data_IF_369557238191
#
_entry.id   IF_369557238191
#
_cell.length_a   1.000
_cell.length_b   1.000
_cell.length_c   1.000
_cell.angle_alpha   90.00
_cell.angle_beta   90.00
_cell.angle_gamma   90.00
#
_symmetry.space_group_name_H-M   'P 1'
#
loop_
_entity.id
_entity.type
_entity.pdbx_description
1 polymer ?
#
# COMPACT_ATOMS: atom_id res chain seq x y z
N UNK A 1 9.68 18.86 34.23
CA UNK A 1 8.39 18.78 33.68
C UNK A 1 8.63 17.50 32.60
N UNK A 2 8.57 15.88 33.33
CA UNK A 2 7.68 15.35 33.32
C UNK A 2 7.01 15.20 31.93
N UNK A 3 6.77 14.06 31.25
CA UNK A 3 7.35 12.28 31.74
C UNK A 3 7.51 11.65 30.55
N UNK A 4 7.88 10.68 30.56
CA UNK A 4 8.10 9.44 29.67
C UNK A 4 6.44 8.73 29.18
N UNK A 5 5.99 8.46 28.12
CA UNK A 5 5.03 7.50 27.86
C UNK A 5 5.24 6.23 27.30
N UNK A 6 5.50 5.11 27.96
CA UNK A 6 5.66 3.91 27.89
C UNK A 6 4.83 3.59 26.19
N UNK A 7 5.51 2.61 25.45
CA UNK A 7 5.36 1.27 25.94
C UNK A 7 3.86 0.86 24.99
N UNK A 8 3.99 0.32 23.47
CA UNK A 8 3.81 -0.82 22.89
C UNK A 8 4.42 -1.53 22.29
N UNK A 9 5.34 -2.76 23.12
CA UNK A 9 5.90 -4.00 22.10
C UNK A 9 4.93 -4.50 21.73
N UNK A 10 4.53 -4.70 20.00
CA UNK A 10 4.22 -5.86 19.79
C UNK A 10 5.60 -6.13 18.67
N UNK A 11 6.76 -7.23 19.68
CA UNK A 11 7.49 -7.98 18.52
C UNK A 11 6.56 -9.58 18.29
N UNK A 12 6.61 -10.02 17.33
CA UNK A 12 6.66 -10.92 16.77
C UNK A 12 7.42 -11.10 14.74
N UNK A 13 8.14 -11.39 15.02
CA UNK A 13 8.50 -12.85 14.12
C UNK A 13 8.66 -12.33 12.65
N UNK A 14 9.40 -13.63 12.08
CA UNK A 14 10.38 -14.89 12.11
C UNK A 14 10.89 -14.79 10.61
N UNK A 15 12.41 -15.01 10.57
CA UNK A 15 13.08 -15.56 9.28
C UNK A 15 12.82 -16.22 8.63
N UNK A 16 12.55 -16.44 7.16
CA UNK A 16 12.67 -17.49 6.36
C UNK A 16 13.23 -17.36 5.32
N UNK A 17 14.25 -17.68 4.58
CA UNK A 17 15.07 -18.08 3.53
C UNK A 17 13.93 -18.68 2.66
N UNK A 18 13.04 -18.62 2.01
CA UNK A 18 12.48 -19.68 0.60
C UNK A 18 11.77 -18.88 -0.38
N UNK A 19 12.02 -19.00 -1.68
CA UNK A 19 11.21 -18.85 -2.72
C UNK A 19 10.62 -17.71 -3.35
N UNK A 20 11.14 -17.50 -4.37
CA UNK A 20 10.42 -16.03 -5.14
C UNK A 20 9.04 -16.73 -5.90
N UNK A 21 8.23 -17.06 -5.35
CA UNK A 21 7.03 -17.17 -6.15
C UNK A 21 6.07 -17.23 -4.53
N UNK A 22 6.31 -16.63 -3.51
CA UNK A 22 5.33 -16.80 -2.20
C UNK A 22 4.70 -15.30 -1.80
N UNK A 23 5.97 -14.28 -2.56
CA UNK A 23 5.80 -12.58 -2.04
C UNK A 23 4.92 -12.33 -2.25
N UNK A 24 3.88 -11.98 -3.10
CA UNK A 24 3.06 -11.81 -4.36
C UNK A 24 1.89 -12.26 -3.82
N UNK A 25 1.44 -13.35 -2.77
CA UNK A 25 0.49 -14.18 -2.31
C UNK A 25 -0.30 -13.33 -1.29
N UNK A 26 1.23 -13.30 0.02
CA UNK A 26 1.20 -12.63 1.07
C UNK A 26 1.39 -11.28 1.39
N UNK A 27 2.06 -10.52 0.12
CA UNK A 27 1.76 -8.94 -0.07
C UNK A 27 0.64 -8.47 -0.08
N UNK A 28 -0.37 -9.07 -0.63
CA UNK A 28 -2.22 -9.02 -0.49
C UNK A 28 -2.50 -9.12 0.81
N UNK A 29 -2.09 -9.24 2.08
CA UNK A 29 -3.08 -9.37 2.83
C UNK A 29 -2.81 -8.57 3.53
N UNK A 30 -2.46 -7.22 3.59
CA UNK A 30 -2.63 -5.87 4.79
C UNK A 30 -2.23 -4.59 4.03
N UNK A 31 -2.94 -4.17 2.75
CA UNK A 31 -2.48 -2.51 2.32
C UNK A 31 -3.82 -1.71 3.18
N UNK A 32 -3.30 -0.91 3.54
CA UNK A 32 -4.28 -0.25 4.67
C UNK A 32 -5.62 0.41 3.55
N UNK A 33 -6.33 0.71 3.99
CA UNK A 33 -7.53 1.34 3.23
C UNK A 33 -7.48 2.59 2.57
N UNK A 34 -6.43 3.30 2.81
CA UNK A 34 -6.17 4.40 1.87
C UNK A 34 -5.47 4.10 0.91
N UNK A 35 -4.67 3.18 1.31
CA UNK A 35 -3.07 2.88 -0.12
C UNK A 35 -3.96 1.97 -1.11
N UNK A 36 -5.05 1.25 -1.08
CA UNK A 36 -6.03 0.62 -1.53
C UNK A 36 -6.50 1.75 -2.36
N UNK A 37 -7.99 2.75 -1.57
CA UNK A 37 -8.86 3.28 -2.38
C UNK A 37 -7.56 4.14 -3.63
N UNK A 38 -6.44 5.03 -3.02
CA UNK A 38 -5.26 5.31 -3.84
C UNK A 38 -5.00 4.87 -5.36
N UNK A 39 -4.97 3.37 -5.01
CA UNK A 39 -4.56 2.29 -6.23
C UNK A 39 -5.71 1.61 -7.18
N UNK A 40 -6.78 1.99 -6.35
CA UNK A 40 -8.39 1.59 -7.18
C UNK A 40 -8.84 2.95 -8.14
N UNK A 41 -8.60 4.10 -7.92
CA UNK A 41 -8.75 5.42 -8.42
C UNK A 41 -7.62 5.41 -10.00
N UNK A 42 -6.25 5.00 -9.43
CA UNK A 42 -5.36 4.93 -10.47
C UNK A 42 -5.86 3.53 -11.23
N UNK A 43 -6.04 2.56 -11.03
CA UNK A 43 -6.65 1.11 -11.88
C UNK A 43 -7.52 2.10 -12.64
N UNK A 44 -8.92 3.08 -12.34
CA UNK A 44 -9.36 3.73 -13.01
C UNK A 44 -8.88 4.93 -14.35
N UNK A 45 -7.60 5.09 -14.19
CA UNK A 45 -6.79 5.57 -15.01
C UNK A 45 -6.91 7.14 -14.61
N UNK A 46 -7.73 7.52 -13.31
CA UNK A 46 -7.29 8.63 -12.36
C UNK A 46 -5.79 9.05 -12.45
N UNK A 47 -5.18 10.69 -12.57
CA UNK A 47 -4.25 11.02 -12.39
C UNK A 47 -4.45 11.50 -10.84
N UNK A 48 -2.96 11.63 -10.24
CA UNK A 48 -2.63 11.94 -8.87
C UNK A 48 -3.56 13.43 -8.19
N UNK A 49 -3.58 13.95 -9.17
CA UNK A 49 -4.42 15.37 -8.90
C UNK A 49 -5.87 15.07 -8.67
N UNK A 50 -6.41 13.98 -9.86
CA UNK A 50 -7.81 13.80 -9.44
C UNK A 50 -8.15 12.91 -8.48
N UNK A 51 -7.59 12.15 -8.21
CA UNK A 51 -7.23 11.36 -6.75
C UNK A 51 -7.34 11.90 -5.85
N UNK A 52 -6.55 13.08 -5.52
CA UNK A 52 -5.97 13.46 -4.97
C UNK A 52 -7.56 14.37 -4.17
N UNK A 53 -8.32 15.18 -5.34
CA UNK A 53 -9.52 15.83 -5.05
C UNK A 53 -10.57 14.64 -5.02
N UNK A 54 -10.80 13.64 -5.62
CA UNK A 54 -11.87 12.35 -5.59
C UNK A 54 -11.78 12.32 -3.51
N UNK A 55 -10.28 11.63 -3.19
CA UNK A 55 -10.14 11.25 -1.66
C UNK A 55 -10.00 12.80 -0.43
N UNK A 56 -10.50 13.83 -1.05
CA UNK A 56 -9.93 15.07 -0.62
C UNK A 56 -8.71 15.05 0.42
N UNK A 57 -8.03 15.06 -0.41
CA UNK A 57 -6.15 14.95 0.03
C UNK A 57 -5.02 15.90 -0.47
N UNK A 58 -4.44 16.21 -0.52
CA UNK A 58 -3.07 16.65 -1.27
C UNK A 58 -2.34 15.62 -2.26
N UNK A 59 -2.00 16.58 -3.30
CA UNK A 59 -1.17 15.21 -4.21
C UNK A 59 -0.19 14.70 -3.80
N UNK A 60 0.68 15.29 -3.02
CA UNK A 60 1.79 14.72 -1.58
C UNK A 60 1.48 13.80 -0.97
N UNK A 61 0.06 13.79 -0.70
CA UNK A 61 -0.44 12.62 0.54
C UNK A 61 -0.70 11.72 -0.29
N UNK A 62 -1.27 11.31 -1.55
CA UNK A 62 -1.52 10.63 -2.81
C UNK A 62 -0.03 9.89 -3.46
N UNK A 63 0.65 10.57 -3.43
CA UNK A 63 2.10 10.12 -3.94
C UNK A 63 2.56 9.16 -2.72
N UNK A 64 2.50 9.85 -1.29
CA UNK A 64 2.84 8.91 -0.10
C UNK A 64 2.21 8.08 -0.11
N UNK A 65 0.90 7.74 -0.16
CA UNK A 65 0.12 6.48 -0.35
C UNK A 65 0.30 5.54 -0.91
N UNK A 66 0.82 6.00 -2.53
CA UNK A 66 1.29 5.71 -3.94
C UNK A 66 3.01 4.24 -3.40
N UNK A 67 4.04 5.50 -2.72
CA UNK A 67 4.69 4.80 -2.33
C UNK A 67 5.18 3.68 -1.32
N UNK A 68 4.03 4.02 -0.25
CA UNK A 68 3.56 2.95 0.81
C UNK A 68 3.13 1.85 0.10
N UNK A 69 2.34 1.87 -0.67
CA UNK A 69 1.58 0.95 -1.13
C UNK A 69 2.52 0.14 -2.21
N UNK A 70 3.39 0.57 -2.88
CA UNK A 70 4.44 0.55 -4.00
C UNK A 70 5.54 -0.60 -2.53
N UNK A 71 6.53 0.04 -1.40
CA UNK A 71 7.04 -0.52 -0.54
C UNK A 71 6.50 -1.87 -0.07
N UNK A 72 5.22 -2.20 0.25
CA UNK A 72 4.18 -3.02 0.92
C UNK A 72 4.18 -4.13 -0.16
N UNK A 73 4.06 -4.03 -1.61
CA UNK A 73 3.54 -4.69 -2.17
C UNK A 73 5.43 -5.04 -2.88
N UNK A 74 5.99 -4.57 -2.62
CA UNK A 74 7.73 -4.99 -2.95
C UNK A 74 7.89 -4.39 -4.47
N UNK A 75 7.21 -3.78 -5.32
CA UNK A 75 7.26 -3.20 -6.66
C UNK A 75 7.65 -1.88 -6.99
N UNK A 76 8.29 -1.43 -7.85
CA UNK A 76 8.88 -0.16 -7.81
C UNK A 76 7.77 0.73 -8.81
N UNK A 77 6.64 0.73 -9.17
CA UNK A 77 5.88 1.06 -10.41
C UNK A 77 4.38 1.06 -9.75
N UNK A 78 3.73 2.10 -9.87
CA UNK A 78 2.08 2.20 -9.76
C UNK A 78 1.54 1.40 -10.05
N UNK A 79 1.83 1.67 -11.80
CA UNK A 79 1.04 0.62 -12.43
C UNK A 79 1.21 -0.86 -12.47
N UNK A 80 2.32 -0.88 -11.87
CA UNK A 80 2.48 -2.56 -11.36
C UNK A 80 2.38 -2.89 -10.25
N UNK A 81 1.86 -1.81 -9.08
CA UNK A 81 1.27 -2.05 -7.68
C UNK A 81 -0.41 -1.99 -8.14
N UNK A 82 -1.00 -2.06 -8.96
CA UNK A 82 -2.43 -1.64 -9.62
C UNK A 82 -2.73 -3.11 -10.05
N UNK A 83 -1.55 -3.85 -11.13
CA UNK A 83 -1.45 -5.25 -12.26
C UNK A 83 -1.73 -6.09 -10.82
N UNK A 84 -0.55 -5.51 -9.72
CA UNK A 84 -0.37 -6.48 -8.82
C UNK A 84 -1.81 -6.76 -7.98
N UNK A 85 -2.69 -5.83 -7.43
CA UNK A 85 -3.88 -5.67 -6.34
C UNK A 85 -4.84 -6.44 -7.10
N UNK A 86 -4.90 -6.54 -8.70
CA UNK A 86 -5.74 -7.07 -9.16
C UNK A 86 -5.75 -8.18 -9.38
N UNK A 87 -4.57 -9.01 -9.81
CA UNK A 87 -3.93 -10.48 -9.59
C UNK A 87 -4.23 -11.36 -8.65
N UNK A 88 -4.07 -10.36 -7.38
CA UNK A 88 -4.10 -10.79 -5.88
C UNK A 88 -5.61 -10.96 -5.61
N UNK A 89 -6.89 -10.30 -6.48
CA UNK A 89 -7.92 -10.00 -5.93
C UNK A 89 -8.84 -9.10 -5.26
N UNK A 90 -7.80 -8.18 -4.74
CA UNK A 90 -7.84 -7.04 -3.82
C UNK A 90 -9.20 -5.71 -3.97
N UNK A 91 -8.60 -5.90 -5.81
CA UNK A 91 -9.83 -4.82 -5.83
C UNK A 91 -10.44 -4.96 -7.69
N UNK A 92 -11.63 -4.89 -8.26
CA UNK A 92 -11.73 -4.75 -9.14
C UNK A 92 -11.76 -3.58 -9.75
N UNK A 93 -11.46 -3.50 -11.29
CA UNK A 93 -11.32 -2.45 -12.10
C UNK A 93 -12.95 -2.72 -13.39
#
# INVERSE_FOLDING_TARGET
MSGAKDGKVTRLQTGSARTAGDTSERAALYLAPRELDVLKWAAQGKTTWETAQLLNLSEATVAFYTRRACARLGVKSKIHAVAVCISAGLFKI
#
